data_IF_495984242943
#
_entry.id   IF_495984242943
#
_cell.length_a   1.000
_cell.length_b   1.000
_cell.length_c   1.000
_cell.angle_alpha   90.00
_cell.angle_beta   90.00
_cell.angle_gamma   90.00
#
_symmetry.space_group_name_H-M   'P 1'
#
loop_
_entity.id
_entity.type
_entity.pdbx_description
1 polymer ?
#
# COMPACT_ATOMS: atom_id res chain seq x y z
N UNK A 1 -41.28 -8.04 -18.90
CA UNK A 1 -40.90 -6.80 -18.63
C UNK A 1 -39.50 -7.17 -17.11
N UNK A 2 -40.23 -7.91 -15.95
CA UNK A 2 -39.30 -8.01 -14.65
C UNK A 2 -38.42 -8.85 -14.98
N UNK A 3 -37.98 -9.75 -16.12
CA UNK A 3 -37.05 -10.55 -16.05
C UNK A 3 -35.60 -9.58 -16.34
N UNK A 4 -35.56 -8.53 -16.69
CA UNK A 4 -35.11 -7.45 -17.35
C UNK A 4 -34.47 -6.28 -16.59
N UNK A 5 -35.32 -5.95 -15.59
CA UNK A 5 -34.75 -5.48 -13.47
C UNK A 5 -34.43 -6.50 -13.18
N UNK A 6 -34.36 -7.72 -12.95
CA UNK A 6 -33.48 -8.49 -12.51
C UNK A 6 -32.76 -9.24 -12.94
N UNK A 7 -31.98 -8.78 -13.84
CA UNK A 7 -30.63 -9.24 -14.19
C UNK A 7 -29.80 -8.29 -14.73
N UNK A 8 -30.46 -6.48 -14.47
CA UNK A 8 -29.73 -5.79 -14.13
C UNK A 8 -29.45 -5.51 -12.59
N UNK A 9 -30.46 -5.62 -11.71
CA UNK A 9 -29.81 -6.11 -10.75
C UNK A 9 -29.02 -6.64 -9.74
N UNK A 10 -28.74 -8.07 -10.79
CA UNK A 10 -27.44 -9.28 -10.50
C UNK A 10 -26.67 -8.59 -10.95
N UNK A 11 -26.57 -8.12 -12.56
CA UNK A 11 -25.38 -7.75 -12.77
C UNK A 11 -24.50 -6.53 -11.69
N UNK A 12 -25.44 -5.40 -11.02
CA UNK A 12 -25.08 -4.53 -9.98
C UNK A 12 -24.41 -5.20 -8.96
N UNK A 13 -25.38 -5.95 -8.86
CA UNK A 13 -24.83 -6.83 -7.59
C UNK A 13 -23.52 -7.22 -7.43
N UNK A 14 -22.95 -8.30 -8.96
CA UNK A 14 -22.12 -8.61 -9.51
C UNK A 14 -20.67 -7.54 -9.40
N UNK A 15 -20.99 -6.71 -10.30
CA UNK A 15 -19.98 -5.50 -10.08
C UNK A 15 -19.84 -5.11 -9.08
N UNK A 16 -20.43 -4.41 -7.83
CA UNK A 16 -20.70 -4.27 -6.26
C UNK A 16 -19.33 -4.99 -5.78
N UNK A 17 -20.24 -6.47 -5.63
CA UNK A 17 -18.80 -7.34 -5.33
C UNK A 17 -17.36 -7.50 -5.87
N UNK A 18 -17.12 -7.14 -6.95
CA UNK A 18 -16.02 -7.05 -8.01
C UNK A 18 -15.10 -6.16 -7.19
N UNK A 19 -16.04 -4.88 -7.46
CA UNK A 19 -14.96 -3.61 -7.01
C UNK A 19 -14.62 -3.88 -5.40
N UNK A 20 -16.07 -4.63 -4.45
CA UNK A 20 -15.24 -4.55 -3.09
C UNK A 20 -14.03 -5.37 -2.77
N UNK A 21 -14.03 -6.56 -3.21
CA UNK A 21 -12.55 -7.51 -3.42
C UNK A 21 -11.36 -6.77 -4.21
N UNK A 22 -11.52 -5.98 -4.85
CA UNK A 22 -10.21 -5.26 -5.69
C UNK A 22 -9.83 -4.14 -4.29
N UNK A 23 -11.29 -3.26 -3.58
CA UNK A 23 -10.74 -2.60 -2.56
C UNK A 23 -10.14 -3.40 -1.44
N UNK A 24 -10.17 -4.60 -0.93
CA UNK A 24 -9.58 -5.31 0.20
C UNK A 24 -8.17 -5.37 -0.52
N UNK A 25 -8.12 -5.76 -1.40
CA UNK A 25 -6.58 -6.08 -1.83
C UNK A 25 -5.83 -5.13 -2.06
N UNK A 26 -6.36 -3.69 -2.65
CA UNK A 26 -5.85 -2.63 -2.78
C UNK A 26 -5.29 -2.18 -1.00
N UNK A 27 -6.24 -2.23 -0.34
CA UNK A 27 -5.54 -1.94 1.36
C UNK A 27 -4.59 -2.72 1.92
N UNK A 28 -4.67 -4.22 1.44
CA UNK A 28 -3.69 -5.07 2.11
C UNK A 28 -2.51 -4.29 1.20
N UNK A 29 -2.86 -4.23 0.08
CA UNK A 29 -1.44 -3.55 -0.47
C UNK A 29 -0.57 -3.06 -0.20
N UNK A 30 -1.71 -1.45 0.29
CA UNK A 30 -1.04 -0.19 0.78
C UNK A 30 -0.50 -0.65 2.08
N UNK A 31 -0.94 -1.84 3.10
CA UNK A 31 -0.67 -2.12 4.35
C UNK A 31 0.47 -2.71 4.36
N UNK A 32 0.77 -3.42 3.54
CA UNK A 32 2.17 -3.84 2.92
C UNK A 32 3.15 -3.28 2.60
N UNK A 33 2.89 -2.42 1.85
CA UNK A 33 3.97 -0.88 1.01
C UNK A 33 4.12 -0.50 2.79
N UNK A 34 3.45 -0.08 3.34
CA UNK A 34 3.39 0.84 4.74
C UNK A 34 4.83 0.07 5.80
N UNK A 35 3.97 -1.22 5.98
CA UNK A 35 5.03 -1.95 6.51
C UNK A 35 6.06 -2.05 6.52
N UNK A 36 6.61 -2.36 5.33
CA UNK A 36 7.37 -2.52 4.36
C UNK A 36 8.34 -1.37 4.47
N UNK A 37 8.07 0.02 4.54
CA UNK A 37 8.24 1.32 4.43
C UNK A 37 9.23 1.26 5.84
N UNK A 38 8.04 0.91 6.78
CA UNK A 38 8.58 0.90 8.41
C UNK A 38 10.30 0.05 8.53
N UNK A 39 9.84 -0.76 8.24
CA UNK A 39 10.77 -2.01 8.10
C UNK A 39 12.09 -1.30 7.69
N UNK A 40 12.09 -1.12 6.06
CA UNK A 40 13.23 -0.53 5.74
C UNK A 40 13.72 0.80 6.35
N UNK A 41 12.75 1.69 6.77
CA UNK A 41 13.18 2.96 7.48
C UNK A 41 14.43 2.49 8.87
N UNK A 42 13.80 1.30 9.44
CA UNK A 42 14.45 0.46 10.80
C UNK A 42 15.43 0.24 10.65
N UNK A 43 15.49 -0.71 9.13
CA UNK A 43 17.03 -1.26 8.45
C UNK A 43 17.96 0.08 8.70
N UNK A 44 17.18 1.06 7.96
CA UNK A 44 18.21 2.36 7.59
C UNK A 44 18.98 3.19 9.09
N UNK A 45 18.43 2.66 10.26
CA UNK A 45 18.82 3.27 11.51
C UNK A 45 19.47 2.00 11.93
N UNK A 46 18.91 1.20 12.00
CA UNK A 46 19.56 -0.30 13.52
C UNK A 46 21.14 -0.27 12.14
N UNK A 47 21.38 -0.49 11.12
CA UNK A 47 22.62 -1.30 10.61
C UNK A 47 23.39 -0.08 10.89
N UNK A 48 23.63 1.15 10.43
CA UNK A 48 24.64 1.86 10.94
C UNK A 48 24.74 1.73 12.39
N UNK A 49 23.76 2.31 13.30
CA UNK A 49 24.12 2.03 14.39
C UNK A 49 24.95 0.29 15.17
N UNK A 50 24.61 -0.52 14.49
CA UNK A 50 25.32 -1.94 14.73
C UNK A 50 26.60 -1.80 14.56
N UNK A 51 27.07 -1.01 13.21
CA UNK A 51 28.86 -0.77 12.78
C UNK A 51 29.38 0.43 13.53
N UNK A 52 29.39 0.14 14.84
CA UNK A 52 29.58 1.67 15.91
C UNK A 52 30.81 1.93 15.89
N UNK A 53 31.78 1.61 14.37
CA UNK A 53 33.45 2.24 14.43
C UNK A 53 33.25 3.57 13.49
N UNK A 54 32.43 3.72 12.88
CA UNK A 54 32.32 5.18 11.30
C UNK A 54 30.77 5.19 11.14
N UNK A 55 30.27 6.55 12.13
CA UNK A 55 29.19 6.45 11.79
C UNK A 55 28.97 8.05 10.23
N UNK A 56 29.13 6.89 9.15
CA UNK A 56 29.29 7.54 7.64
C UNK A 56 27.63 7.54 7.12
N UNK A 57 27.14 8.51 7.20
CA UNK A 57 25.86 8.33 6.25
C UNK A 57 26.39 7.59 5.03
N UNK A 58 26.05 6.58 5.03
CA UNK A 58 26.67 5.56 3.45
C UNK A 58 25.44 5.70 2.15
N UNK A 59 25.82 5.92 1.19
CA UNK A 59 24.78 6.08 0.22
C UNK A 59 23.95 5.25 -0.16
N UNK A 60 24.39 3.95 0.14
CA UNK A 60 23.07 3.12 0.67
C UNK A 60 22.19 2.81 1.35
N UNK A 61 22.25 4.21 2.69
CA UNK A 61 21.59 4.08 4.04
C UNK A 61 20.52 5.15 3.29
N UNK A 62 20.63 6.05 2.64
CA UNK A 62 19.89 7.33 1.98
C UNK A 62 19.29 6.77 0.58
N UNK A 63 19.70 5.49 0.23
CA UNK A 63 18.97 4.70 -0.90
C UNK A 63 17.83 4.02 -0.21
N UNK A 64 17.90 3.42 0.71
CA UNK A 64 17.20 2.72 1.82
C UNK A 64 16.04 3.82 2.47
N UNK A 65 16.22 4.91 2.79
CA UNK A 65 15.37 6.09 3.45
C UNK A 65 14.59 6.58 1.46
N UNK A 66 15.10 7.12 1.14
CA UNK A 66 14.57 7.28 -0.40
C UNK A 66 13.40 6.16 -0.47
N UNK A 67 13.65 4.97 -0.58
CA UNK A 67 13.05 3.72 -0.66
C UNK A 67 11.80 3.22 -0.35
N UNK A 68 12.09 4.06 1.26
CA UNK A 68 10.72 3.64 2.36
C UNK A 68 9.82 4.63 2.12
N UNK A 69 10.14 5.81 2.06
CA UNK A 69 9.54 7.62 1.42
C UNK A 69 8.62 7.24 0.40
N UNK A 70 9.49 6.31 -1.10
CA UNK A 70 8.81 6.19 -2.12
C UNK A 70 7.42 5.20 -1.73
N UNK A 71 7.83 4.15 -1.29
CA UNK A 71 7.07 3.27 -0.67
C UNK A 71 6.05 3.66 0.07
N UNK A 72 6.06 4.47 0.98
CA UNK A 72 5.18 4.95 1.82
C UNK A 72 4.02 5.80 1.08
N UNK A 73 4.61 6.98 0.17
CA UNK A 73 3.94 7.79 -0.91
C UNK A 73 2.89 6.59 -1.81
N UNK A 74 3.66 5.74 -2.15
CA UNK A 74 2.44 4.89 -3.32
C UNK A 74 1.51 3.92 -2.54
N UNK A 75 2.06 3.81 -1.37
CA UNK A 75 1.07 3.28 -0.34
C UNK A 75 -0.21 4.11 0.05
N UNK A 76 0.06 5.33 0.15
CA UNK A 76 -0.78 6.76 0.34
C UNK A 76 -1.74 6.88 -1.11
N UNK A 77 -0.99 7.04 -1.91
CA UNK A 77 -1.52 7.08 -3.27
C UNK A 77 -2.72 5.88 -3.40
N UNK A 78 -2.32 4.84 -3.52
CA UNK A 78 -3.35 3.70 -3.58
C UNK A 78 -4.52 3.72 -2.39
N UNK A 79 -4.09 3.80 -1.26
CA UNK A 79 -5.59 4.45 -0.44
C UNK A 79 -6.19 5.62 -1.20
N UNK A 80 -5.88 6.35 -1.33
CA UNK A 80 -6.58 7.81 -1.84
C UNK A 80 -7.23 7.83 -3.12
N UNK A 81 -7.06 6.29 -3.66
CA UNK A 81 -7.59 6.03 -5.15
C UNK A 81 -8.30 5.24 -4.57
N UNK A 82 -8.63 4.53 -3.54
CA UNK A 82 -9.72 3.55 -3.16
C UNK A 82 -10.88 4.53 -2.97
N UNK A 83 -12.27 4.60 -3.66
CA UNK A 83 -13.38 5.61 -3.79
C UNK A 83 -14.06 5.09 -2.31
N UNK A 84 -14.85 6.08 -1.31
CA UNK A 84 -14.80 5.53 -0.23
C UNK A 84 -16.31 5.01 -0.62
N UNK A 85 -16.31 3.95 -0.05
CA UNK A 85 -17.46 3.03 0.00
C UNK A 85 -18.44 3.50 1.44
N UNK A 86 -18.81 4.70 1.35
CA UNK A 86 -19.89 5.39 1.98
C UNK A 86 -21.16 5.17 1.52
#
# INVERSE_FOLDING_TARGET
MASREEDEVVLGVRRRRAARRINERLKLLSALLNNGAVAMFAAGLFVPLSQMHEIHVDRFTMLWLLAAIALHIMGQLVLGRLESEE
#
